data_IF_623562010991
#
_entry.id   IF_623562010991
#
_cell.length_a   1.000
_cell.length_b   1.000
_cell.length_c   1.000
_cell.angle_alpha   90.00
_cell.angle_beta   90.00
_cell.angle_gamma   90.00
#
_symmetry.space_group_name_H-M   'P 1'
#
loop_
_entity.id
_entity.type
_entity.pdbx_description
1 polymer ?
#
# COMPACT_ATOMS: atom_id res chain seq x y z
N UNK A 1 -7.70 15.83 -4.19
CA UNK A 1 -8.19 14.88 -3.57
C UNK A 1 -8.92 15.35 -2.25
N UNK A 2 -10.20 14.11 -1.90
CA UNK A 2 -10.25 14.12 -0.41
C UNK A 2 -9.58 13.42 0.51
N UNK A 3 -8.98 13.74 1.48
CA UNK A 3 -8.12 13.19 2.25
C UNK A 3 -8.44 11.71 2.64
N UNK A 4 -7.64 10.77 2.75
CA UNK A 4 -7.91 9.30 3.46
C UNK A 4 -7.81 9.51 4.64
N UNK A 5 -8.58 9.16 6.08
CA UNK A 5 -8.79 9.02 7.09
C UNK A 5 -8.65 7.48 7.51
N UNK A 6 -7.70 6.98 8.55
CA UNK A 6 -7.44 5.51 9.30
C UNK A 6 -7.53 6.01 10.30
N UNK A 7 -7.83 5.00 11.11
CA UNK A 7 -7.96 4.83 12.67
C UNK A 7 -6.95 3.65 12.97
N UNK A 8 -5.93 4.47 13.91
CA UNK A 8 -4.86 4.23 14.34
C UNK A 8 -5.34 3.38 15.72
N UNK A 9 -4.57 1.74 15.39
CA UNK A 9 -5.51 0.60 16.26
C UNK A 9 -4.63 0.49 17.80
N UNK A 10 -4.08 1.33 18.46
CA UNK A 10 -3.41 0.89 19.56
C UNK A 10 -3.75 2.21 20.26
N UNK A 11 -3.90 3.90 19.68
CA UNK A 11 -4.24 5.15 20.23
C UNK A 11 -5.87 5.36 19.59
N UNK A 12 -6.46 4.39 19.25
CA UNK A 12 -8.08 5.19 18.78
C UNK A 12 -8.19 6.32 18.10
N UNK A 13 -6.85 7.01 17.73
CA UNK A 13 -7.56 8.18 17.32
C UNK A 13 -7.43 8.38 15.41
N UNK A 14 -8.13 8.82 15.06
CA UNK A 14 -8.09 9.47 13.39
C UNK A 14 -6.92 10.11 12.95
N UNK A 15 -6.19 9.87 12.12
CA UNK A 15 -5.75 10.29 11.40
C UNK A 15 -5.80 10.67 9.89
N UNK A 16 -4.88 11.52 9.17
CA UNK A 16 -4.95 11.55 7.97
C UNK A 16 -3.21 10.52 7.31
N UNK A 17 -3.75 10.12 6.40
CA UNK A 17 -2.52 9.22 5.97
C UNK A 17 -1.91 10.31 5.05
N UNK A 18 -0.83 10.32 5.24
CA UNK A 18 0.41 10.71 4.11
C UNK A 18 0.08 10.05 2.80
N UNK A 19 0.40 10.90 1.69
CA UNK A 19 0.08 9.81 0.38
C UNK A 19 1.33 10.39 -0.27
N UNK A 20 2.28 9.73 -0.59
CA UNK A 20 3.53 9.49 -1.40
C UNK A 20 3.42 9.69 -2.60
N UNK A 21 3.68 10.79 -3.44
CA UNK A 21 3.59 11.09 -4.55
C UNK A 21 2.30 12.10 -4.98
N UNK A 22 1.57 12.74 -3.41
CA UNK A 22 0.35 13.14 -3.67
C UNK A 22 0.22 14.52 -5.12
N UNK A 23 0.76 14.98 -5.16
CA UNK A 23 0.78 16.18 -6.19
C UNK A 23 1.05 15.04 -7.66
N UNK A 24 1.44 14.22 -7.85
CA UNK A 24 1.66 13.33 -9.12
C UNK A 24 0.29 12.47 -9.14
N UNK A 25 -0.90 12.25 -8.14
CA UNK A 25 -1.42 11.26 -8.20
C UNK A 25 -2.99 12.11 -8.37
N UNK A 26 -2.66 13.94 -7.74
CA UNK A 26 -3.97 15.13 -8.24
C UNK A 26 -3.67 15.14 -9.64
N UNK A 27 -2.32 15.28 -9.94
CA UNK A 27 -2.16 15.13 -11.46
C UNK A 27 -2.89 14.37 -12.42
N UNK A 28 -2.83 12.81 -12.13
CA UNK A 28 -3.23 12.00 -13.13
C UNK A 28 -4.55 11.51 -12.47
N UNK A 29 -5.66 12.04 -11.81
CA UNK A 29 -6.45 11.45 -11.37
C UNK A 29 -7.45 12.51 -10.91
N UNK A 30 -6.95 13.42 -10.30
CA UNK A 30 -7.97 14.89 -10.00
C UNK A 30 -8.86 15.49 -10.89
N UNK A 31 -10.04 16.10 -10.68
CA UNK A 31 -10.82 16.43 -11.54
C UNK A 31 -10.94 17.67 -12.29
N UNK A 32 -9.52 18.63 -11.94
CA UNK A 32 -9.21 19.87 -12.24
C UNK A 32 -9.26 19.62 -13.77
N UNK A 33 -9.27 21.22 -14.71
CA UNK A 33 -9.25 20.99 -16.48
C UNK A 33 -7.40 20.60 -16.55
N UNK A 34 -6.67 20.89 -15.78
CA UNK A 34 -5.07 20.59 -15.89
C UNK A 34 -4.90 18.86 -15.80
N UNK A 35 -5.48 18.06 -14.86
CA UNK A 35 -5.41 16.68 -14.25
C UNK A 35 -6.12 16.02 -15.35
N UNK A 36 -7.43 16.63 -16.10
CA UNK A 36 -8.08 15.72 -17.29
C UNK A 36 -6.71 15.76 -18.32
N UNK A 37 -6.54 17.16 -18.60
CA UNK A 37 -5.48 17.27 -19.71
C UNK A 37 -4.22 16.57 -19.82
N UNK A 38 -3.52 16.81 -18.49
CA UNK A 38 -2.49 15.42 -18.01
C UNK A 38 -2.88 14.39 -18.09
N UNK A 39 -3.95 13.47 -17.92
CA UNK A 39 -4.70 12.26 -17.84
C UNK A 39 -4.91 11.38 -18.98
N UNK A 40 -5.53 12.63 -20.39
CA UNK A 40 -5.45 12.31 -21.30
C UNK A 40 -4.61 12.05 -22.57
N UNK A 41 -3.36 12.87 -22.02
CA UNK A 41 -2.16 13.13 -22.81
C UNK A 41 -0.99 11.41 -22.40
N UNK A 42 -1.06 11.33 -20.67
CA UNK A 42 -0.06 10.82 -19.87
C UNK A 42 -0.66 9.33 -19.79
N UNK A 43 -1.96 9.51 -19.70
CA UNK A 43 -1.95 7.94 -18.74
C UNK A 43 -1.59 7.00 -19.63
N UNK A 44 -1.90 6.81 -21.23
CA UNK A 44 -1.42 5.48 -21.79
C UNK A 44 0.03 5.37 -21.37
N UNK A 45 1.13 6.64 -21.17
CA UNK A 45 1.77 6.26 -21.44
C UNK A 45 2.89 6.15 -20.10
N UNK A 46 2.04 6.74 -19.40
CA UNK A 46 2.48 6.09 -17.40
C UNK A 46 1.69 5.08 -16.68
N UNK A 47 0.34 4.93 -17.15
CA UNK A 47 -0.51 4.52 -16.22
C UNK A 47 -0.55 2.91 -16.83
N UNK A 48 -0.78 2.98 -18.15
CA UNK A 48 -1.12 1.80 -19.06
C UNK A 48 0.31 1.13 -19.81
N UNK A 49 1.03 1.30 -19.52
CA UNK A 49 2.43 1.11 -20.05
C UNK A 49 3.57 -0.16 -19.16
N UNK A 50 3.51 -1.00 -19.56
CA UNK A 50 4.07 -1.98 -19.15
C UNK A 50 5.85 -1.64 -19.09
N UNK A 51 6.50 -0.61 -20.48
CA UNK A 51 7.66 -0.21 -20.53
C UNK A 51 8.15 0.95 -19.74
N UNK A 52 7.19 1.75 -19.09
CA UNK A 52 7.16 2.63 -17.94
C UNK A 52 7.67 2.15 -16.51
N UNK A 53 6.64 1.15 -16.69
CA UNK A 53 6.59 0.40 -15.48
C UNK A 53 7.74 -0.04 -14.53
N UNK A 54 8.29 -0.77 -16.05
CA UNK A 54 9.73 -1.72 -15.41
C UNK A 54 11.26 -0.85 -16.20
N UNK A 55 11.08 0.88 -16.82
CA UNK A 55 11.82 1.91 -16.39
C UNK A 55 12.06 2.62 -15.01
N UNK A 56 10.97 2.53 -14.97
CA UNK A 56 10.75 3.13 -13.50
C UNK A 56 11.33 2.19 -12.33
N UNK A 57 10.65 0.84 -12.45
CA UNK A 57 11.58 0.09 -11.50
C UNK A 57 13.12 0.04 -11.77
N UNK A 58 13.43 0.11 -12.94
CA UNK A 58 15.20 -0.14 -13.20
C UNK A 58 15.66 0.97 -12.45
N UNK A 59 14.80 2.53 -13.06
CA UNK A 59 15.57 3.62 -11.87
C UNK A 59 15.41 3.34 -10.57
N UNK A 60 14.74 2.84 -9.87
CA UNK A 60 14.49 2.81 -8.10
C UNK A 60 15.50 1.59 -7.75
N UNK A 61 15.94 1.07 -9.28
CA UNK A 61 16.95 -0.42 -8.68
C UNK A 61 18.52 0.60 -8.66
N UNK A 62 18.49 1.39 -9.18
CA UNK A 62 20.13 2.28 -9.38
C UNK A 62 19.81 2.88 -8.24
N UNK A 63 21.54 3.12 -8.38
CA UNK A 63 22.71 3.83 -7.00
C UNK A 63 21.91 5.21 -7.33
N UNK A 64 21.26 5.79 -7.80
CA UNK A 64 20.77 7.08 -8.38
C UNK A 64 19.78 7.78 -7.60
N UNK A 65 18.76 6.58 -7.05
CA UNK A 65 17.83 6.64 -6.57
C UNK A 65 18.06 6.80 -4.55
N UNK A 66 19.12 6.72 -4.63
CA UNK A 66 19.66 6.04 -2.84
C UNK A 66 19.53 7.54 -2.50
N UNK A 67 19.67 8.77 -3.37
CA UNK A 67 19.05 10.25 -2.41
C UNK A 67 17.96 10.55 -2.14
N UNK A 68 16.90 9.64 -2.50
CA UNK A 68 15.40 9.59 -2.36
C UNK A 68 15.31 9.19 -0.79
N UNK A 69 16.31 8.12 -0.08
CA UNK A 69 16.09 7.44 1.15
C UNK A 69 15.88 8.32 2.39
N UNK A 70 16.88 9.24 2.40
CA UNK A 70 16.19 9.82 3.52
C UNK A 70 16.11 11.21 4.03
N UNK A 71 14.99 11.97 2.41
CA UNK A 71 14.20 12.90 2.16
C UNK A 71 12.70 12.02 2.57
N UNK A 72 12.63 10.99 2.06
CA UNK A 72 11.74 9.75 2.17
C UNK A 72 11.24 9.39 3.84
N UNK A 73 12.63 9.15 4.28
CA UNK A 73 12.15 8.52 5.70
C UNK A 73 12.03 10.12 6.79
N UNK A 74 12.62 11.12 6.65
CA UNK A 74 11.83 12.47 7.00
C UNK A 74 10.93 12.99 6.88
N UNK A 75 10.28 12.95 5.52
CA UNK A 75 8.72 13.38 5.36
C UNK A 75 8.05 12.88 5.71
N UNK A 76 8.29 10.79 5.85
CA UNK A 76 7.27 10.73 6.90
C UNK A 76 7.16 9.99 8.04
N UNK A 77 8.07 10.63 8.46
CA UNK A 77 8.26 10.54 9.72
C UNK A 77 8.88 8.61 10.38
N UNK A 78 9.46 8.06 9.78
CA UNK A 78 9.75 6.83 9.62
C UNK A 78 10.49 6.53 11.39
N UNK A 79 10.41 5.51 11.59
CA UNK A 79 11.21 5.03 12.99
C UNK A 79 12.17 4.39 12.78
N UNK A 80 13.83 4.89 12.41
CA UNK A 80 14.92 4.41 11.78
C UNK A 80 14.79 3.73 13.00
N UNK A 81 14.77 3.76 13.99
CA UNK A 81 15.60 2.69 15.05
C UNK A 81 14.89 1.22 14.78
N UNK A 82 13.66 0.97 14.36
CA UNK A 82 13.15 -0.50 13.90
C UNK A 82 13.96 -1.10 12.68
N UNK A 83 14.52 -0.49 11.83
CA UNK A 83 15.08 -0.74 11.20
C UNK A 83 16.42 -1.66 11.13
N UNK A 84 16.38 -2.91 10.75
CA UNK A 84 17.73 -3.74 10.76
C UNK A 84 19.13 -3.08 10.29
N UNK A 85 19.15 -2.42 9.02
CA UNK A 85 20.23 -1.56 8.77
C UNK A 85 20.17 0.07 8.52
N UNK A 86 21.20 0.44 8.28
CA UNK A 86 21.17 1.98 8.71
C UNK A 86 21.02 2.66 7.52
N UNK A 87 20.64 3.79 7.10
CA UNK A 87 19.98 4.52 5.85
C UNK A 87 21.01 4.61 4.84
N UNK A 88 22.27 4.71 5.34
CA UNK A 88 23.37 4.72 4.66
C UNK A 88 23.87 3.61 4.38
N UNK A 89 23.79 2.38 4.28
CA UNK A 89 23.90 1.21 4.23
C UNK A 89 23.15 0.91 2.85
N UNK A 90 22.07 1.56 2.65
CA UNK A 90 21.37 1.15 1.21
C UNK A 90 21.42 1.32 -0.25
N UNK A 91 21.90 0.34 -0.85
CA UNK A 91 22.25 0.81 -2.12
C UNK A 91 21.41 1.98 -3.38
N UNK A 92 20.09 1.59 -3.18
CA UNK A 92 18.97 2.02 -3.69
C UNK A 92 17.88 2.37 -2.96
N UNK A 93 16.78 3.04 -3.43
CA UNK A 93 15.50 3.08 -2.57
C UNK A 93 14.82 1.89 -2.99
N UNK A 94 15.03 1.39 -3.83
CA UNK A 94 14.06 -0.24 -4.04
C UNK A 94 14.64 -1.47 -3.07
N UNK A 95 16.03 -0.74 -2.61
CA UNK A 95 16.50 -1.49 -1.69
C UNK A 95 16.17 -1.42 -0.36
N UNK A 96 16.03 -0.15 0.14
CA UNK A 96 15.21 0.43 1.06
C UNK A 96 13.57 0.47 1.11
N UNK A 97 12.87 0.29 -0.03
CA UNK A 97 11.55 0.06 0.00
C UNK A 97 11.70 -1.28 0.69
N UNK A 98 12.27 -2.37 0.44
CA UNK A 98 12.15 -3.71 1.10
C UNK A 98 13.05 -3.97 2.35
N UNK A 99 13.58 -2.76 3.08
CA UNK A 99 14.25 -2.76 4.58
C UNK A 99 13.75 -3.60 5.06
N UNK A 100 14.89 -4.67 6.22
CA UNK A 100 14.26 -5.31 6.96
C UNK A 100 14.26 -4.74 8.53
N UNK A 101 13.85 -5.06 9.36
CA UNK A 101 13.09 -4.40 10.47
C UNK A 101 13.73 -5.63 11.24
N UNK A 102 14.23 -4.94 12.26
CA UNK A 102 14.82 -5.78 13.82
C UNK A 102 13.41 -6.73 14.68
N UNK A 103 14.12 -7.76 14.60
CA UNK A 103 12.58 -9.19 14.92
C UNK A 103 11.66 -8.44 16.34
N UNK A 104 12.51 -7.52 16.88
CA UNK A 104 11.53 -6.97 18.38
C UNK A 104 10.68 -5.69 18.15
N UNK A 105 10.44 -5.59 16.31
CA UNK A 105 9.87 -4.04 16.07
C UNK A 105 8.01 -4.85 15.91
N UNK A 106 8.61 -5.95 14.97
CA UNK A 106 7.01 -6.90 15.10
C UNK A 106 6.36 -8.03 16.11
N UNK A 107 6.57 -7.93 17.41
CA UNK A 107 6.55 -9.07 18.10
C UNK A 107 5.31 -9.76 17.81
N UNK A 108 5.14 -10.86 17.43
CA UNK A 108 4.06 -12.28 17.11
C UNK A 108 3.51 -12.30 17.93
N UNK A 109 2.01 -12.46 18.55
CA UNK A 109 1.09 -13.14 19.30
C UNK A 109 1.33 -14.50 19.27
N UNK A 110 1.03 -15.10 20.52
CA UNK A 110 1.12 -16.31 20.21
C UNK A 110 -0.35 -17.18 20.49
N UNK A 111 -0.78 -18.34 20.62
CA UNK A 111 -1.68 -18.86 20.75
C UNK A 111 -3.05 -19.79 19.71
N UNK A 112 -3.30 -20.53 20.00
CA UNK A 112 -4.53 -21.61 19.00
C UNK A 112 -5.31 -20.38 18.44
N UNK A 113 -5.87 -19.77 19.18
CA UNK A 113 -7.31 -18.90 18.69
C UNK A 113 -6.90 -17.41 18.04
N UNK A 114 -5.32 -17.12 18.03
CA UNK A 114 -4.81 -16.34 17.59
C UNK A 114 -5.13 -16.02 16.26
N UNK A 115 -5.21 -15.04 15.33
CA UNK A 115 -4.87 -15.18 13.93
C UNK A 115 -3.87 -13.53 14.37
N UNK A 116 -2.78 -13.58 13.26
CA UNK A 116 -1.83 -12.34 13.10
C UNK A 116 -2.19 -10.94 11.75
N UNK A 117 -2.10 -10.22 12.00
CA UNK A 117 -1.85 -9.65 10.62
C UNK A 117 -0.71 -9.56 10.09
N UNK A 118 -0.83 -10.45 8.87
CA UNK A 118 0.09 -10.31 7.86
C UNK A 118 1.23 -9.37 7.34
N UNK A 119 0.94 -7.82 7.58
CA UNK A 119 1.48 -7.10 7.02
C UNK A 119 1.24 -5.45 7.80
N UNK A 120 2.24 -4.87 7.79
CA UNK A 120 1.92 -3.31 8.41
C UNK A 120 1.34 -2.74 7.22
N UNK A 121 -0.12 -2.43 7.46
CA UNK A 121 -1.08 -1.92 6.37
C UNK A 121 -2.43 -1.38 7.27
N UNK A 122 -3.06 -0.37 6.21
CA UNK A 122 -4.48 0.05 6.59
C UNK A 122 -5.68 -1.37 6.33
N UNK A 123 -6.25 -1.33 7.55
CA UNK A 123 -6.86 -2.51 7.12
C UNK A 123 -8.58 -2.26 6.98
N UNK A 124 -9.22 -2.76 5.89
CA UNK A 124 -10.62 -2.76 5.99
C UNK A 124 -11.54 -4.23 5.99
N UNK A 125 -11.82 -4.72 7.45
CA UNK A 125 -12.74 -5.16 8.09
C UNK A 125 -14.00 -5.41 7.46
N UNK A 126 -14.74 -6.57 6.80
CA UNK A 126 -15.80 -7.51 6.67
C UNK A 126 -16.11 -8.44 7.58
N UNK A 127 -16.88 -8.07 8.59
CA UNK A 127 -17.38 -9.32 9.45
C UNK A 127 -18.06 -10.54 8.68
N UNK A 128 -18.77 -9.76 8.23
CA UNK A 128 -20.08 -11.15 7.66
C UNK A 128 -19.85 -10.70 5.93
N UNK A 129 -19.47 -11.25 4.80
CA UNK A 129 -19.04 -10.79 3.55
C UNK A 129 -20.21 -11.29 2.67
N UNK A 130 -21.77 -12.31 3.29
CA UNK A 130 -22.27 -12.67 2.89
C UNK A 130 -23.57 -11.51 2.61
N UNK A 131 -23.55 -10.49 3.28
CA UNK A 131 -24.64 -9.20 3.66
C UNK A 131 -23.71 -8.34 2.46
N UNK A 132 -22.82 -8.14 1.69
CA UNK A 132 -21.88 -7.40 0.90
C UNK A 132 -22.36 -7.86 -0.24
N UNK A 133 -23.23 -6.92 -1.03
CA UNK A 133 -22.95 -6.90 -2.33
C UNK A 133 -22.15 -6.35 -3.47
N UNK A 134 -20.81 -6.42 -2.70
CA UNK A 134 -19.43 -6.53 -3.41
C UNK A 134 -18.43 -5.57 -2.31
N UNK A 135 -17.21 -5.54 -2.62
CA UNK A 135 -16.14 -5.04 -2.54
C UNK A 135 -15.67 -3.72 -3.15
N UNK A 136 -15.38 -2.77 -2.66
CA UNK A 136 -15.10 -1.13 -3.31
C UNK A 136 -13.44 -1.75 -3.02
N UNK A 137 -12.75 -1.56 -3.98
CA UNK A 137 -11.09 -1.35 -3.85
C UNK A 137 -10.51 -0.13 -5.24
N UNK A 138 -10.00 0.87 -4.90
CA UNK A 138 -9.91 2.29 -5.94
C UNK A 138 -10.76 3.08 -6.47
N UNK A 139 -11.83 2.62 -6.03
CA UNK A 139 -13.20 2.94 -6.82
C UNK A 139 -14.15 2.19 -7.95
N UNK A 140 -13.24 1.00 -7.85
CA UNK A 140 -13.67 -0.41 -8.78
C UNK A 140 -14.28 -1.19 -7.80
N UNK A 141 -15.89 -1.88 -8.08
CA UNK A 141 -16.41 -2.71 -7.36
C UNK A 141 -15.93 -4.05 -7.75
N UNK A 142 -15.85 -5.02 -7.43
CA UNK A 142 -15.67 -6.69 -7.26
C UNK A 142 -16.62 -7.39 -6.81
N UNK A 143 -16.45 -8.70 -7.07
CA UNK A 143 -16.97 -9.56 -5.94
C UNK A 143 -16.38 -10.77 -5.94
N UNK A 144 -16.60 -11.68 -5.09
CA UNK A 144 -15.73 -12.78 -4.55
C UNK A 144 -15.04 -13.79 -5.66
N UNK A 145 -16.45 -14.26 -6.41
CA UNK A 145 -15.55 -14.77 -7.46
C UNK A 145 -14.97 -14.30 -8.76
N UNK A 146 -15.08 -13.04 -8.98
CA UNK A 146 -14.16 -12.15 -9.72
C UNK A 146 -13.13 -12.38 -9.48
N UNK A 147 -12.71 -12.14 -7.59
CA UNK A 147 -11.16 -12.01 -6.94
C UNK A 147 -10.72 -13.24 -7.11
N UNK A 148 -11.09 -14.12 -7.04
CA UNK A 148 -10.26 -15.67 -6.88
C UNK A 148 -10.61 -16.45 -7.89
N UNK A 149 -11.43 -16.02 -9.35
CA UNK A 149 -11.52 -16.54 -10.04
C UNK A 149 -11.94 -18.32 -10.10
N UNK A 150 -12.75 -18.69 -9.28
CA UNK A 150 -12.97 -19.96 -9.36
C UNK A 150 -14.96 -19.70 -8.09
N UNK A 151 -15.35 -20.20 -8.81
CA UNK A 151 -16.93 -20.44 -8.09
C UNK A 151 -17.17 -21.16 -6.73
N UNK A 152 -16.47 -22.05 -6.73
CA UNK A 152 -16.35 -23.47 -5.92
C UNK A 152 -15.68 -22.62 -4.51
N UNK A 153 -14.24 -21.95 -4.59
CA UNK A 153 -14.00 -21.27 -3.82
C UNK A 153 -14.65 -20.42 -3.10
N UNK A 154 -14.84 -19.79 -4.43
CA UNK A 154 -15.84 -18.50 -4.35
C UNK A 154 -17.19 -19.03 -2.83
N UNK A 155 -18.20 -19.77 -3.10
CA UNK A 155 -18.67 -20.90 -2.24
C UNK A 155 -18.37 -21.10 -1.06
N UNK A 156 -17.16 -21.30 -1.02
CA UNK A 156 -16.37 -22.48 0.38
C UNK A 156 -16.31 -20.70 0.84
N UNK A 157 -16.13 -19.59 0.81
CA UNK A 157 -15.87 -18.78 1.64
C UNK A 157 -17.22 -17.82 1.69
N UNK A 158 -17.96 -17.87 0.91
CA UNK A 158 -19.19 -16.94 0.70
C UNK A 158 -20.01 -16.32 2.50
N UNK A 159 -19.86 -17.16 3.39
CA UNK A 159 -20.77 -16.73 4.45
C UNK A 159 -19.75 -16.00 5.46
N UNK A 160 -17.99 -16.17 5.11
CA UNK A 160 -16.47 -15.77 5.57
C UNK A 160 -16.79 -14.67 6.37
N UNK A 161 -15.70 -13.76 6.55
CA UNK A 161 -15.51 -12.80 7.20
C UNK A 161 -13.92 -12.55 6.31
N UNK A 162 -13.63 -11.21 5.82
CA UNK A 162 -13.01 -10.63 5.10
C UNK A 162 -12.02 -9.46 5.35
N UNK A 163 -10.67 -9.24 5.68
CA UNK A 163 -9.97 -8.41 5.50
C UNK A 163 -9.09 -7.95 4.22
N UNK A 164 -9.04 -6.85 3.92
CA UNK A 164 -8.02 -5.71 3.13
C UNK A 164 -7.40 -5.09 3.51
N UNK A 165 -6.19 -5.56 3.55
CA UNK A 165 -5.01 -4.91 3.54
C UNK A 165 -4.16 -3.82 2.66
N UNK A 166 -4.61 -2.29 2.58
CA UNK A 166 -3.66 -1.85 1.75
C UNK A 166 -2.68 -1.29 2.05
N UNK A 167 -1.35 -1.70 1.77
CA UNK A 167 0.03 -0.96 1.92
C UNK A 167 0.39 0.24 1.28
N UNK A 168 0.62 1.18 2.24
CA UNK A 168 1.36 2.44 1.69
C UNK A 168 2.96 2.33 1.41
N UNK A 169 3.32 3.06 0.88
CA UNK A 169 5.02 2.94 0.10
C UNK A 169 5.76 3.20 1.35
N UNK A 170 5.13 4.02 2.82
CA UNK A 170 6.17 4.26 3.92
C UNK A 170 6.01 2.75 4.81
N UNK A 171 4.95 1.82 4.34
CA UNK A 171 4.66 0.57 5.26
C UNK A 171 6.38 -0.73 4.85
N UNK A 172 5.98 -1.23 5.46
CA UNK A 172 7.10 -2.59 5.71
C UNK A 172 6.37 -3.61 4.01
N UNK A 173 7.51 -3.59 3.43
CA UNK A 173 7.07 -3.99 2.02
C UNK A 173 7.36 -5.96 2.23
N UNK A 174 7.41 -6.64 2.63
CA UNK A 174 7.79 -7.91 3.46
C UNK A 174 6.34 -8.49 3.93
N UNK A 175 5.47 -9.09 3.25
CA UNK A 175 4.38 -10.07 3.91
C UNK A 175 4.35 -10.89 3.00
#
# INVERSE_FOLDING_TARGET
>A
MSDIYYIDRVSKKKNIEQVYGEEFIEMMYGSGPMSILARLLLKPIVCDSSVFSHLYGALQKSSLSKCKIAPFVKKFQMDESEFLDEIDSYKCFNDFFVRRLKPEARPIASGDNVAVLPADARYMFYSDISNCDGFLVKGSKFSLPELLKDENLAKKYENGSMLIARLCPTDYHRF
#
